data_IF_695471450403
#
_entry.id   IF_695471450403
#
_cell.length_a   1.000
_cell.length_b   1.000
_cell.length_c   1.000
_cell.angle_alpha   90.00
_cell.angle_beta   90.00
_cell.angle_gamma   90.00
#
_symmetry.space_group_name_H-M   'P 1'
#
loop_
_entity.id
_entity.type
_entity.pdbx_description
1 polymer ?
#
# COMPACT_ATOMS: atom_id res chain seq x y z
N UNK A 1 3.31 18.42 0.90
CA UNK A 1 2.19 17.57 1.31
C UNK A 1 2.84 16.17 1.10
N UNK A 2 2.89 15.34 2.73
CA UNK A 2 3.21 14.44 2.81
C UNK A 2 2.41 13.34 1.68
N UNK A 3 2.96 12.32 0.40
CA UNK A 3 1.81 11.49 -0.08
C UNK A 3 1.40 10.67 0.83
N UNK A 4 0.05 10.06 0.04
CA UNK A 4 -0.41 8.91 0.64
C UNK A 4 -0.85 8.05 -0.37
N UNK A 5 -0.54 6.70 -0.12
CA UNK A 5 -0.92 5.88 -0.66
C UNK A 5 -1.81 4.62 -0.09
N UNK A 6 -2.90 3.97 -1.15
CA UNK A 6 -3.54 2.80 -0.35
C UNK A 6 -4.35 1.84 -1.11
N UNK A 7 -4.81 0.61 -0.29
CA UNK A 7 -5.02 -0.45 -1.16
C UNK A 7 -6.67 -0.77 -1.60
N UNK A 8 -7.03 -0.80 -2.13
CA UNK A 8 -8.46 -1.42 -1.91
C UNK A 8 -8.24 -2.87 -1.63
N UNK A 9 -9.47 -3.56 -0.97
CA UNK A 9 -8.90 -5.12 -0.72
C UNK A 9 -10.32 -5.57 0.10
N UNK A 10 -10.44 -6.54 -0.22
CA UNK A 10 -11.99 -7.17 0.46
C UNK A 10 -12.03 -8.31 1.87
N UNK A 11 -10.21 -8.07 2.32
CA UNK A 11 -10.55 -8.79 3.16
C UNK A 11 -11.36 -8.96 4.72
N UNK A 12 -12.12 -7.95 4.77
CA UNK A 12 -12.73 -7.97 6.27
C UNK A 12 -11.70 -6.84 6.88
N UNK A 13 -12.51 -6.79 8.47
CA UNK A 13 -12.12 -6.13 9.31
C UNK A 13 -11.06 -5.90 9.53
N UNK A 14 -9.91 -5.90 9.72
CA UNK A 14 -8.43 -5.57 10.27
C UNK A 14 -7.64 -5.83 9.50
N UNK A 15 -7.21 -4.91 8.44
CA UNK A 15 -6.52 -5.24 7.89
C UNK A 15 -5.32 -5.25 7.85
N UNK A 16 -4.73 -3.94 8.54
CA UNK A 16 -3.24 -4.04 9.29
C UNK A 16 -2.82 -5.20 10.23
N UNK A 17 -3.82 -5.58 11.23
CA UNK A 17 -3.48 -6.92 11.83
C UNK A 17 -3.20 -8.33 10.71
N UNK A 18 -4.51 -8.28 10.14
CA UNK A 18 -3.71 -9.56 9.10
C UNK A 18 -2.19 -9.41 8.33
N UNK A 19 -2.02 -7.72 8.24
CA UNK A 19 -1.00 -7.82 7.29
C UNK A 19 0.44 -8.67 8.38
N UNK A 20 0.23 -7.74 9.20
CA UNK A 20 1.13 -8.19 10.92
C UNK A 20 1.09 -9.93 10.85
N UNK A 21 -0.50 -10.63 11.11
CA UNK A 21 -0.16 -11.93 11.03
C UNK A 21 0.16 -12.71 9.79
N UNK A 22 0.08 -12.04 8.65
CA UNK A 22 0.53 -12.64 7.49
C UNK A 22 2.44 -12.39 7.24
N UNK A 23 3.14 -11.84 7.84
CA UNK A 23 4.60 -11.42 8.12
C UNK A 23 4.95 -9.99 7.70
N UNK A 24 4.05 -9.41 7.11
CA UNK A 24 3.70 -7.72 6.37
C UNK A 24 3.77 -7.06 7.27
N UNK A 25 4.96 -5.84 7.77
CA UNK A 25 4.72 -5.31 8.99
C UNK A 25 4.31 -3.68 8.20
N UNK A 26 3.59 -2.83 8.66
CA UNK A 26 4.08 -1.89 8.04
C UNK A 26 4.76 -0.92 8.81
N UNK A 27 5.88 -0.06 7.67
CA UNK A 27 6.66 0.31 7.79
C UNK A 27 6.72 0.85 9.08
N UNK A 28 7.64 1.39 9.90
CA UNK A 28 7.41 2.38 11.44
C UNK A 28 7.14 3.73 10.79
N UNK A 29 7.97 4.45 9.87
CA UNK A 29 8.09 5.78 9.42
C UNK A 29 6.35 5.83 8.64
N UNK A 30 5.53 5.17 8.28
CA UNK A 30 4.67 5.18 7.92
C UNK A 30 2.82 5.30 8.44
N UNK A 31 1.96 6.29 8.43
CA UNK A 31 1.35 6.51 9.44
C UNK A 31 -0.01 5.69 8.92
N UNK A 32 -0.85 4.94 9.43
CA UNK A 32 -1.83 4.31 8.98
C UNK A 32 -3.06 5.38 9.03
N UNK A 33 -3.37 6.12 8.01
CA UNK A 33 -4.24 6.78 8.15
C UNK A 33 -6.23 6.22 7.50
N UNK A 34 -5.89 5.27 7.37
CA UNK A 34 -7.73 4.38 7.23
C UNK A 34 -7.35 3.17 7.02
N UNK A 35 -7.87 2.20 7.78
CA UNK A 35 -8.54 0.92 7.70
C UNK A 35 -9.09 0.74 7.31
N UNK A 36 -9.95 0.35 6.10
CA UNK A 36 -11.35 0.59 6.33
C UNK A 36 -11.86 -0.86 5.22
N UNK A 37 -12.92 -1.77 5.50
CA UNK A 37 -13.06 -2.78 4.77
C UNK A 37 -13.62 -2.33 3.41
N UNK A 38 -14.41 -1.20 3.18
CA UNK A 38 -15.12 -0.49 1.65
C UNK A 38 -14.78 0.71 1.02
N UNK A 39 -13.52 1.06 1.84
CA UNK A 39 -12.41 2.02 1.29
C UNK A 39 -11.20 1.84 1.24
N UNK A 40 -10.73 0.36 1.79
CA UNK A 40 -9.24 0.71 1.50
C UNK A 40 -8.11 0.93 2.69
N UNK A 41 -6.95 0.28 2.79
CA UNK A 41 -6.06 0.67 3.71
C UNK A 41 -5.28 1.86 2.94
N UNK A 42 -4.74 2.73 3.68
CA UNK A 42 -4.27 3.79 3.14
C UNK A 42 -3.55 4.37 4.50
N UNK A 43 -2.18 4.83 3.86
CA UNK A 43 -0.90 5.21 4.54
C UNK A 43 -0.40 6.56 3.80
N UNK A 44 0.00 7.40 5.14
CA UNK A 44 0.73 8.40 4.62
C UNK A 44 2.06 8.45 5.02
N UNK A 45 3.07 8.36 3.56
CA UNK A 45 4.26 8.75 3.63
C UNK A 45 4.94 9.45 4.45
N UNK A 46 6.26 9.20 4.58
CA UNK A 46 7.38 10.92 5.04
C UNK A 46 7.98 11.15 3.48
N UNK A 47 8.23 12.24 3.87
CA UNK A 47 8.65 13.23 2.63
C UNK A 47 9.27 12.67 1.39
N UNK A 48 10.08 11.73 1.59
CA UNK A 48 11.21 10.59 1.02
C UNK A 48 11.23 9.19 1.43
N UNK A 49 10.36 8.41 0.03
CA UNK A 49 10.34 7.34 0.07
C UNK A 49 11.06 6.70 -1.36
N UNK A 50 11.37 5.65 -1.45
CA UNK A 50 12.09 5.31 -2.97
C UNK A 50 10.58 4.56 -3.31
N UNK A 51 10.08 4.80 -4.59
CA UNK A 51 8.99 4.00 -5.16
C UNK A 51 8.90 2.63 -5.06
N UNK A 52 10.33 1.55 -4.80
CA UNK A 52 10.35 0.32 -4.91
C UNK A 52 10.32 -0.18 -3.50
N UNK A 53 10.41 0.47 -2.54
CA UNK A 53 9.61 0.32 -1.41
C UNK A 53 7.97 0.43 -1.16
N UNK A 54 7.84 1.51 -1.99
CA UNK A 54 6.46 1.72 -1.73
C UNK A 54 5.71 0.45 -2.81
N UNK A 55 6.32 0.03 -3.84
CA UNK A 55 5.84 -1.36 -4.60
C UNK A 55 5.82 -2.33 -4.09
N UNK A 56 7.27 -2.51 -2.93
CA UNK A 56 7.51 -3.90 -2.57
C UNK A 56 6.65 -4.26 -1.52
N UNK A 57 5.77 -3.23 -0.26
CA UNK A 57 5.11 -3.63 0.46
C UNK A 57 3.55 -3.65 -0.01
N UNK A 58 3.20 -2.41 -1.03
CA UNK A 58 1.57 -2.67 -1.73
C UNK A 58 1.73 -4.07 -2.30
N UNK A 59 2.14 -5.08 -2.87
CA UNK A 59 2.97 -6.14 -3.45
C UNK A 59 2.58 -7.30 -2.42
N UNK A 60 3.42 -6.94 -1.09
CA UNK A 60 3.22 -7.97 -0.07
C UNK A 60 2.18 -7.77 0.51
N UNK A 61 1.22 -6.84 0.76
CA UNK A 61 0.07 -6.27 1.10
C UNK A 61 -1.06 -7.16 0.29
N UNK A 62 -0.89 -6.90 -1.05
CA UNK A 62 -1.91 -7.79 -1.83
C UNK A 62 -1.59 -9.44 -1.87
N UNK A 63 -0.55 -9.97 -1.62
CA UNK A 63 -0.81 -11.35 -1.55
C UNK A 63 -1.05 -11.76 0.06
N UNK A 64 -1.32 -10.74 0.70
CA UNK A 64 -1.57 -11.39 2.08
C UNK A 64 -3.27 -11.14 2.14
N UNK A 65 -3.68 -9.87 1.51
CA UNK A 65 -5.36 -9.41 1.49
C UNK A 65 -6.07 -10.04 0.56
N UNK A 66 -5.42 -10.42 -0.53
CA UNK A 66 -6.28 -11.07 -1.87
C UNK A 66 -7.11 -12.04 -1.59
N UNK A 67 -7.03 -13.12 -0.52
CA UNK A 67 -7.78 -13.98 0.32
C UNK A 67 -7.58 -15.14 -1.15
N UNK A 68 -6.72 -15.38 -1.77
CA UNK A 68 -6.62 -15.82 -3.34
C UNK A 68 -5.12 -16.34 -3.18
N UNK A 69 -4.85 -17.83 -3.60
CA UNK A 69 -3.70 -17.99 -3.89
C UNK A 69 -2.79 -17.33 -5.14
N UNK A 70 -2.06 -16.64 -4.86
CA UNK A 70 -1.21 -16.19 -6.24
C UNK A 70 0.15 -16.62 -6.30
N UNK A 71 0.67 -16.72 -7.77
CA UNK A 71 1.74 -17.33 -8.08
C UNK A 71 3.06 -16.50 -7.64
N UNK A 72 3.07 -15.51 -6.94
CA UNK A 72 3.94 -14.58 -6.25
C UNK A 72 4.22 -13.49 -7.52
N UNK A 73 4.22 -13.70 -8.47
CA UNK A 73 5.15 -13.03 -9.63
C UNK A 73 3.79 -11.73 -10.14
N UNK A 74 4.72 -10.80 -10.47
CA UNK A 74 3.71 -8.98 -10.20
C UNK A 74 4.96 -8.13 -11.16
N UNK A 75 3.66 -7.78 -12.32
CA UNK A 75 4.73 -6.42 -12.87
C UNK A 75 3.77 -5.56 -12.36
N UNK A 76 4.45 -4.53 -12.11
CA UNK A 76 4.11 -2.98 -11.92
C UNK A 76 4.79 -1.95 -13.45
N UNK A 77 3.29 -1.58 -13.31
CA UNK A 77 4.31 0.08 -14.29
C UNK A 77 3.82 0.81 -13.51
N UNK A 78 4.86 1.95 -13.53
CA UNK A 78 5.06 2.96 -12.36
C UNK A 78 5.14 4.38 -13.42
N UNK A 79 4.15 5.50 -13.61
CA UNK A 79 3.97 6.73 -14.68
C UNK A 79 4.34 7.82 -13.46
N UNK A 80 4.86 8.09 -13.40
CA UNK A 80 5.29 9.62 -13.10
C UNK A 80 4.85 11.08 -13.38
N UNK A 81 3.72 11.39 -12.93
CA UNK A 81 3.25 12.89 -13.47
C UNK A 81 3.51 13.69 -13.04
N UNK A 82 4.74 14.50 -14.40
CA UNK A 82 5.54 15.36 -13.67
C UNK A 82 4.08 16.83 -13.88
N UNK A 83 3.84 17.39 -12.60
CA UNK A 83 2.87 18.84 -12.39
C UNK A 83 3.63 20.20 -13.67
N UNK A 84 3.17 20.35 -14.64
CA UNK A 84 3.51 21.17 -15.85
C UNK A 84 2.60 22.32 -14.80
N UNK A 85 3.94 23.48 -14.34
CA UNK A 85 3.40 24.60 -13.49
C UNK A 85 2.74 25.77 -14.52
N UNK A 86 1.05 25.72 -14.56
CA UNK A 86 0.55 26.61 -14.83
C UNK A 86 1.01 27.47 -14.37
N UNK A 87 1.05 28.22 -15.63
CA UNK A 87 2.33 29.66 -15.49
C UNK A 87 0.72 31.04 -15.64
#
# INVERSE_FOLDING_TARGET
MPGTVGISHAAGRFAVRRLADGGVAVPASWAVRQDHTRRGLVFELPDAVAVGDILGFLLATIGVLSGVPTEGRWVADVAVQRSSRRA
#
